data_IF_933852676232
#
_entry.id   IF_933852676232
#
_cell.length_a   1.000
_cell.length_b   1.000
_cell.length_c   1.000
_cell.angle_alpha   90.00
_cell.angle_beta   90.00
_cell.angle_gamma   90.00
#
_symmetry.space_group_name_H-M   'P 1'
#
loop_
_entity.id
_entity.type
_entity.pdbx_description
1 polymer ?
#
# COMPACT_ATOMS: atom_id res chain seq x y z
N UNK A 1 -5.41 11.11 13.20
CA UNK A 1 -5.56 10.50 12.10
C UNK A 1 -6.85 10.18 12.09
N UNK A 2 -7.96 9.37 11.38
CA UNK A 2 -9.23 10.01 11.35
C UNK A 2 -9.98 8.82 10.59
N UNK A 3 -11.44 8.86 11.07
CA UNK A 3 -12.46 7.87 10.53
C UNK A 3 -13.43 8.35 10.30
N UNK A 4 -14.38 8.20 9.29
CA UNK A 4 -15.84 8.14 9.01
C UNK A 4 -16.57 6.72 9.00
N UNK A 5 -17.86 7.34 8.28
CA UNK A 5 -18.98 5.98 8.21
C UNK A 5 -18.31 5.24 7.11
N UNK A 6 -17.95 3.79 7.49
CA UNK A 6 -17.54 2.92 6.43
C UNK A 6 -16.19 2.83 6.23
N UNK A 7 -15.20 4.41 6.33
CA UNK A 7 -13.69 3.99 6.12
C UNK A 7 -12.87 4.46 7.68
N UNK A 8 -11.84 4.37 7.57
CA UNK A 8 -10.74 4.46 8.37
C UNK A 8 -9.05 4.92 7.94
N UNK A 9 -8.42 5.92 7.96
CA UNK A 9 -7.24 6.04 7.72
C UNK A 9 -6.42 6.19 8.90
N UNK A 10 -5.15 5.32 9.26
CA UNK A 10 -4.26 5.13 10.21
C UNK A 10 -2.62 4.86 9.57
N UNK A 11 -1.76 4.97 10.51
CA UNK A 11 -0.23 5.84 10.50
C UNK A 11 0.28 4.35 10.78
N UNK A 12 0.95 3.80 10.53
CA UNK A 12 0.85 2.48 10.13
C UNK A 12 2.69 2.44 10.46
N UNK A 13 3.13 2.38 11.56
CA UNK A 13 4.46 2.45 12.21
C UNK A 13 5.12 0.72 12.33
N UNK A 14 5.57 0.37 11.44
CA UNK A 14 6.54 -1.06 11.78
C UNK A 14 8.13 -0.96 11.87
N UNK A 15 8.43 -1.77 13.01
CA UNK A 15 9.87 -1.54 13.36
C UNK A 15 10.66 -2.90 13.22
N UNK A 16 9.76 -3.87 12.93
CA UNK A 16 11.05 -5.21 12.07
C UNK A 16 11.48 -5.17 11.21
N UNK A 17 12.35 -5.91 11.70
CA UNK A 17 13.72 -6.25 10.77
C UNK A 17 14.00 -7.63 10.63
N UNK A 18 15.49 -7.78 9.69
CA UNK A 18 15.83 -8.91 9.22
C UNK A 18 15.53 -9.87 9.75
N UNK A 19 16.19 -9.74 11.29
CA UNK A 19 16.27 -10.80 12.69
C UNK A 19 14.43 -11.55 12.72
N UNK A 20 13.94 -10.59 12.54
CA UNK A 20 11.80 -10.42 13.01
C UNK A 20 11.52 -11.75 11.91
N UNK A 21 10.70 -12.89 12.64
CA UNK A 21 10.00 -14.11 11.87
C UNK A 21 8.82 -13.28 11.21
N UNK A 22 8.49 -13.19 9.80
CA UNK A 22 7.21 -12.95 9.29
C UNK A 22 6.17 -13.84 9.89
N UNK A 23 4.95 -13.19 10.25
CA UNK A 23 3.91 -14.02 10.84
C UNK A 23 2.40 -13.53 9.80
N UNK A 24 1.70 -14.90 10.12
CA UNK A 24 0.50 -14.92 8.94
C UNK A 24 -0.91 -13.76 9.66
N UNK A 25 -0.93 -12.74 8.97
CA UNK A 25 -2.34 -11.95 9.15
C UNK A 25 -3.22 -12.06 8.33
N UNK A 26 -4.74 -11.45 8.87
CA UNK A 26 -5.61 -11.23 8.01
C UNK A 26 -5.98 -9.84 7.94
N UNK A 27 -6.43 -9.23 6.61
CA UNK A 27 -7.24 -8.48 6.35
C UNK A 27 -8.58 -8.21 7.16
N UNK A 28 -9.22 -7.98 8.16
CA UNK A 28 -10.48 -7.74 8.38
C UNK A 28 -11.28 -6.84 7.58
N UNK A 29 -11.20 -5.94 6.59
CA UNK A 29 -11.37 -4.69 5.86
C UNK A 29 -10.99 -5.08 4.64
N UNK A 30 -11.72 -4.54 3.68
CA UNK A 30 -10.65 -4.03 2.53
C UNK A 30 -9.75 -3.07 2.90
N UNK A 31 -8.19 -3.30 2.47
CA UNK A 31 -6.59 -2.36 2.94
C UNK A 31 -6.66 -1.77 1.70
N UNK A 32 -6.17 -0.45 1.78
CA UNK A 32 -5.25 0.22 0.72
C UNK A 32 -4.04 0.79 2.22
N UNK A 33 -2.85 0.35 1.50
CA UNK A 33 -1.69 1.02 2.50
C UNK A 33 -0.52 1.68 1.09
N UNK A 34 -0.71 2.95 1.75
CA UNK A 34 0.62 3.94 0.83
C UNK A 34 1.34 3.38 1.81
N UNK A 35 2.82 3.31 0.96
CA UNK A 35 3.95 3.29 1.79
C UNK A 35 4.55 4.26 1.36
N UNK A 36 5.28 5.25 2.67
CA UNK A 36 5.73 6.54 2.48
C UNK A 36 7.10 6.30 2.59
N UNK A 37 7.32 5.38 3.77
CA UNK A 37 9.07 5.08 4.09
C UNK A 37 8.82 3.62 4.35
N UNK A 38 10.39 3.40 3.95
CA UNK A 38 10.76 2.05 3.94
C UNK A 38 10.44 0.67 2.88
N UNK A 39 10.87 0.21 3.07
CA UNK A 39 10.88 -1.36 1.89
C UNK A 39 10.15 -2.52 2.92
N UNK A 40 9.45 -3.58 2.67
CA UNK A 40 9.34 -4.56 2.66
C UNK A 40 9.05 -5.93 1.86
N UNK A 41 8.93 -7.25 2.26
CA UNK A 41 8.40 -7.87 1.23
C UNK A 41 6.57 -8.05 1.51
N UNK A 42 5.88 -8.11 0.74
CA UNK A 42 4.31 -8.71 0.93
C UNK A 42 3.88 -9.49 0.13
N UNK A 43 3.48 -10.51 1.06
CA UNK A 43 3.35 -11.91 0.50
C UNK A 43 1.59 -11.90 0.92
N UNK A 44 0.76 -12.63 -0.44
CA UNK A 44 -0.41 -12.60 -0.23
C UNK A 44 -1.16 -14.15 -1.43
N UNK A 45 -1.95 -14.86 -1.45
CA UNK A 45 -2.26 -15.56 -2.14
C UNK A 45 -2.46 -15.05 -3.52
N UNK A 46 -2.09 -13.51 -3.72
CA UNK A 46 -2.13 -13.05 -5.31
C UNK A 46 -1.28 -12.80 -5.68
N UNK A 47 0.30 -13.11 -4.63
CA UNK A 47 1.81 -13.02 -5.34
C UNK A 47 2.39 -12.53 -3.72
N UNK A 48 3.76 -12.15 -4.61
CA UNK A 48 4.53 -12.40 -3.59
C UNK A 48 5.09 -10.76 -3.95
N UNK A 49 5.05 -9.29 -3.68
CA UNK A 49 5.77 -8.31 -3.74
C UNK A 49 6.78 -7.51 -3.23
N UNK A 50 7.63 -6.43 -3.88
CA UNK A 50 8.19 -6.01 -2.59
C UNK A 50 7.69 -4.44 -2.70
N UNK A 51 7.90 -4.15 -1.59
CA UNK A 51 7.02 -2.36 -1.25
C UNK A 51 7.73 -1.76 -1.06
N UNK A 52 7.70 -0.69 -1.80
CA UNK A 52 8.76 0.76 -1.64
C UNK A 52 7.97 1.60 -1.73
N UNK A 53 8.34 2.76 -1.06
CA UNK A 53 7.86 4.42 -1.56
C UNK A 53 7.12 4.51 -2.41
N UNK A 54 5.66 5.06 -2.76
CA UNK A 54 5.01 5.46 -3.38
C UNK A 54 4.13 3.95 -4.09
N UNK A 55 3.95 3.29 -3.66
CA UNK A 55 3.36 1.92 -3.92
C UNK A 55 2.55 1.67 -3.28
N UNK A 56 1.61 1.15 -3.66
CA UNK A 56 -0.14 0.91 -2.46
C UNK A 56 0.22 -0.70 -2.61
N UNK A 57 -0.41 -0.88 -1.11
CA UNK A 57 -0.37 -2.53 -0.56
C UNK A 57 -2.26 -2.61 -0.96
N UNK A 58 -2.62 -3.74 -1.88
CA UNK A 58 -3.95 -4.04 -1.76
C UNK A 58 -4.13 -4.99 -0.93
N UNK A 59 -5.46 -5.11 -0.18
CA UNK A 59 -5.52 -6.22 0.71
C UNK A 59 -6.90 -6.48 1.20
N UNK A 60 -7.63 -8.30 -0.03
CA UNK A 60 -8.87 -7.72 0.06
C UNK A 60 -9.35 -8.33 1.97
N UNK A 61 -10.62 -7.92 2.19
CA UNK A 61 -11.51 -8.55 3.32
C UNK A 61 -11.41 -9.85 2.98
N UNK A 62 -10.92 -10.40 4.43
CA UNK A 62 -10.68 -11.82 4.78
C UNK A 62 -9.64 -12.58 4.48
N UNK A 63 -8.54 -11.62 3.53
CA UNK A 63 -7.58 -12.54 2.87
C UNK A 63 -6.23 -12.80 3.73
N UNK A 64 -5.19 -13.67 3.81
CA UNK A 64 -4.26 -13.43 4.73
C UNK A 64 -3.14 -12.76 3.88
N UNK A 65 -2.15 -12.50 4.49
CA UNK A 65 -1.02 -11.54 4.33
C UNK A 65 -0.09 -11.78 5.45
N UNK A 66 1.59 -11.88 4.68
CA UNK A 66 2.26 -11.58 5.53
C UNK A 66 3.62 -10.43 5.51
N UNK A 67 4.12 -9.65 6.05
CA UNK A 67 5.11 -8.61 5.65
C UNK A 67 6.40 -9.44 6.18
N UNK A 68 7.34 -9.28 5.31
CA UNK A 68 8.55 -9.57 5.95
C UNK A 68 9.69 -8.55 5.43
N UNK A 69 11.27 -8.27 6.54
CA UNK A 69 11.84 -7.75 6.82
C UNK A 69 13.09 -7.69 6.55
N UNK A 70 12.92 -9.14 5.23
CA UNK A 70 14.44 -9.81 5.36
C UNK A 70 15.52 -8.68 4.92
N UNK A 71 15.71 -7.38 4.01
CA UNK A 71 16.38 -6.90 3.69
C UNK A 71 16.79 -5.56 4.17
N UNK A 72 15.57 -4.95 4.95
CA UNK A 72 16.00 -3.42 5.62
C UNK A 72 15.21 -3.69 7.08
N UNK A 73 15.32 -2.91 7.79
CA UNK A 73 14.61 -2.81 8.95
C UNK A 73 13.25 -1.23 8.79
N UNK A 74 12.04 -1.88 9.51
CA UNK A 74 11.12 -0.82 9.70
C UNK A 74 10.67 -0.14 8.79
N UNK A 75 9.10 0.53 8.25
CA UNK A 75 8.34 0.75 7.27
C UNK A 75 7.59 2.22 8.14
N UNK A 76 7.02 3.16 7.03
CA UNK A 76 5.67 3.61 7.27
C UNK A 76 4.84 3.60 5.95
N UNK A 77 3.31 3.20 6.55
CA UNK A 77 2.25 2.83 5.58
C UNK A 77 0.96 4.03 6.55
N UNK A 78 0.64 4.55 5.43
CA UNK A 78 -0.97 5.20 5.85
C UNK A 78 -1.87 3.96 4.80
N UNK A 79 -2.75 3.57 6.11
CA UNK A 79 -3.32 2.41 5.72
C UNK A 79 -4.94 2.91 5.47
N UNK A 80 -5.73 2.94 4.67
CA UNK A 80 -6.75 3.30 4.38
C UNK A 80 -7.45 1.63 4.83
N UNK A 81 -8.84 1.65 5.54
CA UNK A 81 -9.62 0.10 5.93
C UNK A 81 -10.97 0.67 4.99
N UNK A 82 -11.59 -0.08 4.42
CA UNK A 82 -12.60 0.42 4.14
C UNK A 82 -13.83 -0.79 4.74
N UNK A 83 -14.61 -0.67 4.96
CA UNK A 83 -15.77 -1.46 4.98
C UNK A 83 -16.69 -2.08 4.23
N UNK A 84 -16.58 -3.65 3.56
CA UNK A 84 -16.80 -3.58 2.53
C UNK A 84 -17.86 -2.94 1.16
N UNK A 85 -19.01 -3.22 2.13
CA UNK A 85 -20.28 -2.77 1.40
C UNK A 85 -19.86 -1.09 1.10
N UNK A 86 -19.29 -0.24 1.93
CA UNK A 86 -18.93 1.12 1.51
C UNK A 86 -17.71 1.11 0.07
N UNK A 87 -16.99 -0.13 0.13
CA UNK A 87 -15.95 0.26 -0.87
C UNK A 87 -16.20 -0.59 -2.42
N UNK A 88 -17.48 -1.07 -2.12
CA UNK A 88 -18.22 -1.45 -3.10
C UNK A 88 -19.08 -0.86 -3.92
N UNK A 89 -19.92 0.03 -3.25
CA UNK A 89 -20.33 1.53 -3.25
C UNK A 89 -19.47 2.18 -4.24
N UNK A 90 -18.01 2.58 -3.46
CA UNK A 90 -17.21 3.19 -4.27
C UNK A 90 -16.62 2.89 -5.38
N UNK A 91 -16.23 1.86 -5.21
CA UNK A 91 -16.42 0.39 -7.06
C UNK A 91 -17.41 0.86 -7.94
N UNK A 92 -18.47 0.91 -7.70
CA UNK A 92 -19.48 1.32 -8.65
C UNK A 92 -19.82 2.73 -8.95
N UNK A 93 -19.63 3.72 -7.87
CA UNK A 93 -19.25 4.72 -8.74
C UNK A 93 -17.67 5.66 -9.52
N UNK A 94 -17.23 4.68 -9.32
CA UNK A 94 -15.68 4.93 -10.21
C UNK A 94 -15.75 3.92 -11.34
N UNK A 95 -16.98 3.14 -11.90
CA UNK A 95 -17.09 2.83 -13.10
C UNK A 95 -16.86 1.51 -12.93
N UNK A 96 -16.53 0.54 -12.06
CA UNK A 96 -16.01 -0.74 -12.36
C UNK A 96 -17.01 -1.59 -11.93
N UNK A 97 -17.21 -2.85 -12.53
CA UNK A 97 -18.22 -3.85 -12.59
C UNK A 97 -17.86 -4.82 -11.98
N UNK A 98 -18.73 -5.98 -11.21
CA UNK A 98 -18.61 -6.73 -10.19
C UNK A 98 -17.41 -7.06 -10.26
N UNK A 99 -17.11 -7.38 -10.79
CA UNK A 99 -15.64 -8.29 -10.98
C UNK A 99 -14.62 -7.72 -10.81
N UNK A 100 -14.47 -6.29 -10.81
CA UNK A 100 -13.30 -5.41 -10.49
C UNK A 100 -13.47 -5.01 -9.29
N UNK A 101 -14.49 -5.19 -8.57
CA UNK A 101 -14.71 -4.89 -7.25
C UNK A 101 -13.91 -5.53 -5.76
N UNK A 102 -12.88 -6.42 -6.59
CA UNK A 102 -12.16 -7.37 -5.85
C UNK A 102 -10.72 -7.12 -6.51
N UNK A 103 -9.89 -6.97 -5.19
CA UNK A 103 -8.51 -6.55 -5.91
C UNK A 103 -7.83 -7.92 -6.57
N UNK A 104 -7.27 -8.10 -7.82
CA UNK A 104 -6.39 -8.74 -8.42
C UNK A 104 -4.92 -9.24 -8.03
N UNK A 105 -4.54 -8.16 -7.78
CA UNK A 105 -2.64 -7.93 -7.56
C UNK A 105 -2.86 -7.11 -6.45
N UNK A 106 -1.78 -7.35 -5.67
CA UNK A 106 -1.63 -7.34 -3.96
C UNK A 106 -0.51 -6.01 -3.87
N UNK A 107 -0.14 -5.53 -5.44
CA UNK A 107 0.40 -4.53 -5.30
C UNK A 107 -0.03 -3.13 -6.87
N UNK A 108 0.44 -1.53 -6.32
CA UNK A 108 -0.18 -1.29 -7.78
C UNK A 108 1.64 -1.00 -7.23
N UNK A 109 2.18 -0.49 -8.21
CA UNK A 109 4.08 0.08 -8.28
C UNK A 109 3.86 1.48 -8.21
N UNK A 110 4.98 2.38 -7.70
CA UNK A 110 5.05 3.77 -7.79
C UNK A 110 5.06 4.22 -9.15
N UNK A 111 3.79 4.95 -9.61
CA UNK A 111 3.69 5.15 -11.01
C UNK A 111 2.89 6.57 -10.89
N UNK A 112 2.95 7.33 -12.10
CA UNK A 112 2.81 9.27 -11.53
C UNK A 112 1.57 9.27 -11.61
N UNK A 113 0.38 8.11 -11.98
CA UNK A 113 -1.15 8.31 -11.44
C UNK A 113 -1.66 7.89 -10.10
N UNK A 114 -0.58 7.95 -8.87
CA UNK A 114 -0.70 7.87 -7.61
C UNK A 114 -0.11 9.06 -6.87
N UNK A 115 1.43 9.47 -7.65
CA UNK A 115 1.92 10.19 -6.98
C UNK A 115 1.77 11.83 -6.44
N UNK A 116 0.06 12.21 -6.71
CA UNK A 116 -0.22 13.03 -5.93
C UNK A 116 -0.75 12.43 -4.52
N UNK A 117 -1.43 11.40 -4.65
CA UNK A 117 -2.36 11.16 -3.42
C UNK A 117 -1.32 10.00 -2.30
N UNK A 118 0.11 9.81 -3.20
CA UNK A 118 1.23 9.16 -2.16
C UNK A 118 1.91 10.81 -1.22
N UNK A 119 1.98 11.69 -2.10
CA UNK A 119 2.40 13.42 -1.63
C UNK A 119 1.78 13.76 -0.50
N UNK A 120 0.67 13.75 -0.71
CA UNK A 120 -0.59 13.96 0.20
C UNK A 120 -0.76 13.34 1.68
N UNK A 121 -0.91 11.83 1.13
CA UNK A 121 -0.54 10.76 2.89
C UNK A 121 0.51 10.99 2.98
N UNK A 122 2.15 10.94 2.44
CA UNK A 122 3.14 11.32 3.38
C UNK A 122 3.34 12.80 4.11
N UNK A 123 2.66 14.06 3.12
CA UNK A 123 2.57 15.18 4.34
C UNK A 123 1.42 15.37 5.51
N UNK A 124 0.69 14.21 5.21
CA UNK A 124 -0.14 13.97 6.48
C UNK A 124 -0.04 13.46 7.70
N UNK A 125 1.38 12.61 7.84
CA UNK A 125 1.72 11.84 9.01
C UNK A 125 3.22 12.68 9.23
N UNK A 126 3.97 13.18 7.83
CA UNK A 126 5.66 13.70 8.70
C UNK A 126 4.81 14.59 9.25
N UNK A 127 4.22 16.07 8.70
CA UNK A 127 3.83 16.90 8.82
C UNK A 127 2.78 17.64 9.52
N UNK A 128 2.70 18.40 10.30
CA UNK A 128 0.72 18.99 10.51
C UNK A 128 0.03 19.36 9.59
N UNK A 129 -0.06 18.51 8.43
CA UNK A 129 -0.59 19.31 7.42
C UNK A 129 -2.88 19.15 7.11
N UNK A 130 -3.07 20.14 6.89
CA UNK A 130 -4.76 20.23 7.02
C UNK A 130 -4.66 19.14 6.02
N UNK A 131 -4.42 17.84 5.59
CA UNK A 131 -5.21 16.78 5.13
C UNK A 131 -6.47 16.79 5.09
N UNK A 132 -7.65 16.98 4.10
CA UNK A 132 -8.43 16.14 4.34
C UNK A 132 -8.73 14.41 4.24
N UNK A 133 -8.72 14.00 5.33
CA UNK A 133 -8.28 12.31 5.43
C UNK A 133 -9.52 11.90 4.60
N UNK A 134 -10.64 11.99 4.81
CA UNK A 134 -11.80 11.68 4.03
C UNK A 134 -11.86 11.93 2.81
N UNK A 135 -11.69 13.05 2.27
CA UNK A 135 -11.61 13.21 0.16
C UNK A 135 -10.04 12.27 -0.05
N UNK A 136 -9.47 12.36 0.60
CA UNK A 136 -7.76 11.64 0.32
C UNK A 136 -8.50 9.77 0.55
N UNK A 137 -9.33 9.45 1.43
CA UNK A 137 -9.24 7.98 1.55
C UNK A 137 -10.08 7.91 0.53
N UNK A 138 -11.26 8.32 -0.14
CA UNK A 138 -12.11 8.43 -1.13
C UNK A 138 -10.97 8.16 -2.53
N UNK A 139 -10.32 9.46 -2.95
CA UNK A 139 -9.58 9.26 -3.83
C UNK A 139 -8.44 8.45 -3.82
N UNK A 140 -7.99 7.63 -3.14
CA UNK A 140 -6.96 6.77 -3.09
C UNK A 140 -7.65 5.07 -3.35
N UNK A 141 -8.85 5.04 -2.67
CA UNK A 141 -9.88 3.77 -3.72
C UNK A 141 -10.20 3.84 -4.91
N UNK A 142 -10.69 4.90 -5.08
CA UNK A 142 -11.31 5.50 -6.74
C UNK A 142 -9.77 4.75 -7.78
N UNK A 143 -8.81 5.90 -7.41
CA UNK A 143 -7.71 5.67 -8.25
C UNK A 143 -6.75 4.01 -8.29
N UNK A 144 -7.47 3.59 -7.22
CA UNK A 144 -6.32 2.35 -6.58
C UNK A 144 -7.25 1.17 -7.60
N UNK A 145 -8.81 0.97 -7.52
CA UNK A 145 -9.59 0.31 -8.57
C UNK A 145 -9.17 0.47 -9.92
N UNK A 146 -8.87 2.10 -10.68
CA UNK A 146 -8.79 2.40 -11.70
C UNK A 146 -7.30 1.63 -12.41
N UNK A 147 -6.46 1.87 -11.55
CA UNK A 147 -5.11 1.53 -11.82
C UNK A 147 -4.87 -0.04 -12.17
N UNK A 148 -5.15 -0.86 -10.68
CA UNK A 148 -5.49 -2.15 -10.83
C UNK A 148 -6.23 -3.20 -12.02
N UNK A 149 -7.52 -1.98 -11.89
CA UNK A 149 -8.08 -3.12 -13.70
C UNK A 149 -7.51 -2.71 -15.07
N UNK A 150 -5.84 -2.55 -14.99
CA UNK A 150 -5.10 -2.26 -15.86
C UNK A 150 -3.75 -2.76 -16.25
N UNK A 151 -3.27 -3.51 -14.96
CA UNK A 151 -2.42 -4.71 -14.52
C UNK A 151 -2.90 -5.90 -14.92
N UNK A 152 -1.73 -6.07 -15.50
CA UNK A 152 -1.67 -7.58 -16.04
C UNK A 152 -0.66 -8.65 -14.89
N UNK A 153 -1.34 -9.32 -14.73
CA UNK A 153 -0.83 -10.56 -13.75
C UNK A 153 0.28 -11.35 -14.03
N UNK A 154 1.19 -10.42 -15.09
CA UNK A 154 2.31 -11.70 -15.38
C UNK A 154 3.90 -10.45 -14.81
N UNK A 155 4.35 -11.24 -13.72
CA UNK A 155 5.46 -10.97 -13.95
C UNK A 155 6.49 -11.73 -13.22
N UNK A 156 7.50 -11.99 -14.04
CA UNK A 156 8.54 -12.73 -13.56
C UNK A 156 9.26 -12.67 -12.51
N UNK A 157 9.29 -14.17 -11.65
CA UNK A 157 9.56 -14.13 -10.78
C UNK A 157 11.15 -12.92 -10.66
N UNK A 158 11.81 -12.24 -9.80
CA UNK A 158 13.19 -11.34 -9.62
C UNK A 158 13.83 -12.53 -8.98
N UNK A 159 14.94 -12.57 -9.57
CA UNK A 159 16.46 -13.11 -8.97
C UNK A 159 16.39 -12.98 -7.12
N UNK A 160 16.89 -14.14 -6.61
CA UNK A 160 16.33 -13.91 -4.79
C UNK A 160 18.17 -12.45 -4.66
N UNK A 161 19.27 -12.31 -5.65
CA UNK A 161 19.96 -10.96 -5.38
C UNK A 161 19.00 -9.85 -5.60
N UNK A 162 18.25 -9.45 -6.67
CA UNK A 162 17.59 -8.40 -6.71
C UNK A 162 16.98 -7.42 -6.05
N UNK A 163 16.16 -7.96 -4.72
CA UNK A 163 14.77 -7.40 -4.10
C UNK A 163 16.26 -6.55 -3.21
N UNK A 164 17.55 -7.68 -2.28
CA UNK A 164 18.00 -6.75 -1.32
C UNK A 164 18.74 -5.91 -2.20
N UNK A 165 19.40 -5.19 -3.55
CA UNK A 165 19.81 -4.16 -3.80
C UNK A 165 18.88 -2.94 -4.43
N UNK A 166 17.37 -3.57 -4.49
CA UNK A 166 16.42 -2.82 -4.52
C UNK A 166 16.24 -2.03 -3.43
N UNK A 167 16.18 -2.79 -2.43
CA UNK A 167 16.22 -2.34 -1.07
C UNK A 167 17.25 -1.31 -0.65
N UNK A 168 18.57 -1.98 -0.91
CA UNK A 168 19.27 -0.80 -0.41
C UNK A 168 19.92 0.78 -1.50
N UNK A 169 19.23 0.51 -2.59
CA UNK A 169 19.10 1.67 -3.52
C UNK A 169 18.03 2.45 -2.54
N UNK A 170 16.68 2.19 -2.56
CA UNK A 170 15.60 2.89 -1.87
C UNK A 170 16.21 3.38 -0.74
N UNK A 171 16.62 2.37 0.37
CA UNK A 171 17.19 2.95 1.63
C UNK A 171 18.37 4.16 1.56
N UNK A 172 19.46 3.99 0.75
CA UNK A 172 20.09 5.12 0.20
C UNK A 172 19.59 6.12 -0.28
N UNK A 173 18.45 6.15 -0.73
CA UNK A 173 17.67 7.97 -1.35
C UNK A 173 16.90 8.28 -0.07
N UNK A 174 16.64 7.31 0.94
CA UNK A 174 15.74 7.69 2.05
C UNK A 174 16.40 8.23 3.34
N UNK A 175 17.87 7.70 3.39
CA UNK A 175 18.77 8.44 4.25
C UNK A 175 19.48 9.77 3.59
N UNK A 176 19.17 10.09 2.24
CA UNK A 176 20.02 11.30 2.07
C UNK A 176 18.84 12.24 2.56
N UNK A 177 18.44 13.28 3.32
CA UNK A 177 17.69 14.28 3.27
C UNK A 177 18.11 15.22 2.49
N UNK A 178 19.22 15.63 1.49
CA UNK A 178 19.41 16.27 0.09
C UNK A 178 18.80 15.92 -0.95
N UNK A 179 18.12 14.68 -0.89
CA UNK A 179 17.69 14.14 -2.69
C UNK A 179 16.03 14.51 -2.73
N UNK A 180 15.63 15.66 -2.21
CA UNK A 180 14.45 16.37 -2.54
C UNK A 180 14.45 17.34 -3.67
#
# INVERSE_FOLDING_TARGET
>A
MARGDGWSADDVMCTLGPADRPFEERHAQVSIGVVVVGSFQYRTPLGRDLMTPGSFLLGNAGQCFECGHEHAAGDRCVAFRYAPDWFDGLAADAGATRGQRRFRVSRLPAVRELSALVARAAAGVVASSDVTWEELAIQVAATAIRVAGGVRHDQPKAPRGALARVTASVRSIERDPAAR
#
